data_IF_727891323937
#
_entry.id   IF_727891323937
#
_cell.length_a   1.000
_cell.length_b   1.000
_cell.length_c   1.000
_cell.angle_alpha   90.00
_cell.angle_beta   90.00
_cell.angle_gamma   90.00
#
_symmetry.space_group_name_H-M   'P 1'
#
loop_
_entity.id
_entity.type
_entity.pdbx_description
1 polymer ?
#
# COMPACT_ATOMS: atom_id res chain seq x y z
N UNK A 1 -2.50 -16.03 -8.42
CA UNK A 1 -3.03 -15.11 -7.22
C UNK A 1 -2.94 -13.74 -7.06
N UNK A 2 -1.90 -13.89 -6.81
CA UNK A 2 -1.03 -12.46 -6.61
C UNK A 2 -1.24 -10.84 -7.08
N UNK A 3 -1.06 -11.20 -9.36
CA UNK A 3 -1.90 -10.20 -9.61
C UNK A 3 -2.89 -10.08 -10.31
N UNK A 4 -3.96 -11.44 -9.56
CA UNK A 4 -5.49 -10.83 -9.25
C UNK A 4 -5.18 -10.14 -7.97
N UNK A 5 -4.77 -10.70 -7.29
CA UNK A 5 -5.22 -9.41 -5.74
C UNK A 5 -4.06 -7.98 -6.12
N UNK A 6 -3.45 -7.92 -6.22
CA UNK A 6 -2.70 -6.89 -6.54
C UNK A 6 -3.94 -5.76 -7.88
N UNK A 7 -4.33 -6.36 -8.95
CA UNK A 7 -5.50 -5.47 -9.39
C UNK A 7 -6.77 -5.50 -8.62
N UNK A 8 -7.03 -6.19 -8.07
CA UNK A 8 -8.44 -5.69 -6.58
C UNK A 8 -7.61 -5.10 -5.78
N UNK A 9 -6.93 -4.67 -4.87
CA UNK A 9 -6.32 -4.02 -4.12
C UNK A 9 -6.13 -2.49 -4.59
N UNK A 10 -6.05 -2.40 -5.69
CA UNK A 10 -5.68 -1.17 -6.99
C UNK A 10 -7.07 -0.98 -7.03
N UNK A 11 -8.28 -1.60 -7.46
CA UNK A 11 -9.52 -0.93 -7.64
C UNK A 11 -10.13 -0.34 -6.57
N UNK A 12 -10.08 -1.26 -5.17
CA UNK A 12 -10.61 -1.43 -3.66
C UNK A 12 -9.79 0.09 -3.13
N UNK A 13 -8.45 0.49 -3.14
CA UNK A 13 -7.76 1.60 -2.59
C UNK A 13 -8.46 2.68 -3.65
N UNK A 14 -8.09 2.58 -4.79
CA UNK A 14 -8.88 4.04 -5.54
C UNK A 14 -10.48 4.52 -5.37
N UNK A 15 -11.01 3.21 -5.11
CA UNK A 15 -12.76 3.55 -4.87
C UNK A 15 -12.88 3.95 -3.64
N UNK A 16 -11.90 3.58 -2.52
CA UNK A 16 -12.19 4.05 -1.09
C UNK A 16 -11.83 5.42 -1.25
N UNK A 17 -10.40 6.02 -1.87
CA UNK A 17 -10.18 7.13 -2.35
C UNK A 17 -10.69 8.02 -2.50
N UNK A 18 -11.99 7.37 -3.92
CA UNK A 18 -13.05 8.54 -4.53
C UNK A 18 -13.88 8.61 -3.72
N UNK A 19 -14.17 7.37 -3.09
CA UNK A 19 -15.72 7.76 -1.84
C UNK A 19 -15.89 8.07 -0.63
N UNK A 20 -14.22 7.70 0.01
CA UNK A 20 -13.96 8.64 1.30
C UNK A 20 -14.29 7.33 2.30
N UNK A 21 -13.79 6.08 1.27
CA UNK A 21 -13.95 5.00 2.59
C UNK A 21 -12.51 4.58 3.19
N UNK A 22 -12.10 4.83 4.24
CA UNK A 22 -11.09 4.33 5.19
C UNK A 22 -10.55 3.09 4.66
N UNK A 23 -11.29 2.10 5.10
CA UNK A 23 -11.17 0.72 5.15
C UNK A 23 -10.42 0.57 3.37
N UNK A 24 -11.33 0.54 2.32
CA UNK A 24 -11.01 0.63 1.42
C UNK A 24 -9.18 0.98 0.76
N UNK A 25 -9.16 2.57 1.48
CA UNK A 25 -8.00 3.21 1.39
C UNK A 25 -6.86 2.74 1.99
N UNK A 26 -7.12 1.98 3.21
CA UNK A 26 -6.10 1.04 4.00
C UNK A 26 -5.67 -0.19 3.37
N UNK A 27 -6.75 -0.56 3.41
CA UNK A 27 -6.53 -2.17 2.46
C UNK A 27 -5.92 -2.05 1.48
N UNK A 28 -6.04 -1.44 0.15
CA UNK A 28 -6.01 -1.49 -1.05
C UNK A 28 -4.46 -0.46 -1.16
N UNK A 29 -4.03 0.53 -0.60
CA UNK A 29 -2.81 0.73 -0.64
C UNK A 29 -1.60 0.70 0.47
N UNK A 30 -1.91 -0.48 1.49
CA UNK A 30 -1.78 -1.04 2.25
C UNK A 30 -0.88 -2.20 2.19
N UNK A 31 -1.97 -3.04 1.21
CA UNK A 31 -1.29 -4.25 0.46
C UNK A 31 -0.76 -4.55 -0.96
N UNK A 32 -1.12 -3.10 -1.54
CA UNK A 32 -0.41 -3.63 -3.40
C UNK A 32 1.22 -3.44 -3.19
N UNK A 33 1.85 -2.77 -2.17
CA UNK A 33 3.54 -3.11 -2.28
C UNK A 33 3.74 -4.61 -1.64
N UNK A 34 2.89 -4.94 -1.03
CA UNK A 34 3.23 -6.29 -0.44
C UNK A 34 2.90 -7.37 -2.03
N UNK A 35 1.97 -6.59 -2.58
CA UNK A 35 1.75 -7.80 -4.10
C UNK A 35 2.71 -7.78 -4.96
N UNK A 36 3.29 -6.55 -5.12
CA UNK A 36 4.22 -6.20 -6.10
C UNK A 36 5.47 -6.61 -5.42
N UNK A 37 5.68 -6.83 -4.39
CA UNK A 37 6.63 -7.47 -4.42
C UNK A 37 6.61 -9.27 -4.12
N UNK A 38 5.73 -9.73 -3.86
CA UNK A 38 4.94 -11.15 -4.23
C UNK A 38 5.01 -11.43 -5.21
N UNK A 39 5.12 -10.51 -6.88
CA UNK A 39 5.79 -10.72 -7.66
C UNK A 39 6.55 -10.74 -8.62
N UNK A 40 7.49 -10.51 -7.18
CA UNK A 40 9.45 -10.41 -7.66
C UNK A 40 9.62 -9.52 -8.90
N UNK A 41 8.92 -8.06 -8.54
CA UNK A 41 9.10 -7.22 -9.78
C UNK A 41 10.43 -6.59 -9.03
N UNK A 42 11.31 -6.26 -9.68
CA UNK A 42 12.73 -4.99 -9.91
C UNK A 42 12.34 -4.38 -8.02
N UNK A 43 13.35 -4.03 -7.49
CA UNK A 43 13.40 -3.43 -6.44
C UNK A 43 12.73 -2.34 -6.28
N UNK A 44 12.77 -1.42 -7.69
CA UNK A 44 13.08 0.06 -7.79
C UNK A 44 10.99 0.08 -8.03
N UNK A 45 10.55 -1.00 -8.43
CA UNK A 45 8.98 -0.94 -8.77
C UNK A 45 8.91 -1.06 -7.05
N UNK A 46 9.04 -2.09 -6.34
CA UNK A 46 8.64 -2.16 -5.08
C UNK A 46 8.97 -0.76 -4.18
N UNK A 47 9.99 -0.57 -3.94
CA UNK A 47 10.02 0.99 -3.59
C UNK A 47 9.49 1.94 -3.90
N UNK A 48 9.01 1.99 -5.14
CA UNK A 48 8.24 3.03 -5.81
C UNK A 48 6.86 2.83 -5.54
N UNK A 49 6.50 1.67 -5.74
CA UNK A 49 4.91 1.67 -4.93
C UNK A 49 4.87 1.83 -3.84
N UNK A 50 5.54 1.26 -2.59
CA UNK A 50 5.18 2.03 -1.32
C UNK A 50 5.80 3.11 -0.83
N UNK A 51 6.51 4.05 -1.97
CA UNK A 51 6.40 5.77 -1.74
C UNK A 51 5.62 5.91 -2.18
N UNK A 52 4.79 5.57 -2.93
CA UNK A 52 3.68 6.24 -3.80
C UNK A 52 2.40 6.08 -2.75
N UNK A 53 1.87 4.56 -2.41
CA UNK A 53 0.71 4.32 -1.57
C UNK A 53 1.28 5.27 -0.20
N UNK A 54 2.26 5.34 0.23
CA UNK A 54 2.35 6.39 1.75
C UNK A 54 2.31 7.34 1.39
N UNK A 55 2.66 7.92 0.37
CA UNK A 55 1.99 9.49 0.03
C UNK A 55 0.40 10.00 -0.10
N UNK A 56 -0.19 8.79 -0.76
CA UNK A 56 -1.56 8.86 -1.18
C UNK A 56 -2.52 8.49 0.21
N UNK A 57 -2.04 7.51 0.65
CA UNK A 57 -2.60 7.07 1.47
C UNK A 57 -2.87 7.67 3.02
N UNK A 58 -1.21 7.87 3.22
CA UNK A 58 -1.09 8.63 4.18
C UNK A 58 -1.38 10.64 4.23
N UNK A 59 -1.38 10.79 3.05
CA UNK A 59 -2.35 11.96 2.65
C UNK A 59 -3.90 12.18 3.05
N UNK A 60 -4.41 11.02 2.64
CA UNK A 60 -5.63 11.10 2.67
C UNK A 60 -5.95 10.70 4.28
N UNK A 61 -5.84 9.97 4.73
CA UNK A 61 -5.96 9.85 6.52
C UNK A 61 -5.56 11.14 7.22
N UNK A 62 -4.47 11.93 7.06
CA UNK A 62 -4.33 13.05 7.38
C UNK A 62 -5.88 14.25 7.09
N UNK A 63 -5.82 14.19 5.92
CA UNK A 63 -6.80 15.29 5.63
C UNK A 63 -8.54 14.35 6.11
N UNK A 64 -8.34 13.39 6.83
CA UNK A 64 -9.77 12.90 6.82
C UNK A 64 -9.25 13.20 8.91
N UNK A 65 -8.05 13.39 9.07
CA UNK A 65 -7.77 13.72 10.57
C UNK A 65 -7.87 12.18 11.29
N UNK A 66 -7.77 11.11 10.77
CA UNK A 66 -7.83 9.36 11.54
C UNK A 66 -6.42 9.24 11.95
N UNK A 67 -5.74 9.93 12.77
CA UNK A 67 -4.75 9.39 12.82
C UNK A 67 -4.27 8.07 13.62
N UNK A 68 -5.08 7.49 14.29
CA UNK A 68 -5.04 6.43 14.86
C UNK A 68 -4.77 5.19 13.43
N UNK A 69 -5.52 5.21 12.09
CA UNK A 69 -5.51 4.77 11.02
C UNK A 69 -4.34 4.92 10.33
N UNK A 70 -3.76 6.01 10.04
CA UNK A 70 -2.39 6.76 9.71
C UNK A 70 -1.49 6.21 10.58
N UNK A 71 -1.33 5.58 12.02
CA UNK A 71 -0.23 5.43 12.10
C UNK A 71 -0.28 3.42 12.08
N UNK A 72 -1.11 3.24 12.01
CA UNK A 72 -1.54 1.63 11.86
C UNK A 72 -0.77 1.42 10.13
N UNK A 73 -0.88 2.45 9.48
CA UNK A 73 -1.29 2.06 8.36
C UNK A 73 0.31 2.41 7.48
N UNK A 74 1.22 3.60 8.53
CA UNK A 74 2.35 3.94 8.14
C UNK A 74 3.18 2.60 8.74
N UNK A 75 2.82 1.81 10.10
CA UNK A 75 3.63 0.74 10.34
C UNK A 75 3.29 -1.07 9.41
N UNK A 76 2.18 -0.89 8.57
CA UNK A 76 2.09 -1.22 7.30
C UNK A 76 3.15 -1.18 6.24
N UNK A 77 3.14 -0.17 5.94
CA UNK A 77 4.06 0.34 4.87
C UNK A 77 5.86 0.18 5.90
N UNK A 78 5.95 0.11 6.72
CA UNK A 78 7.81 0.14 7.02
C UNK A 78 7.24 -1.54 6.97
N UNK A 79 6.22 -2.65 7.19
CA UNK A 79 6.68 -3.96 7.55
C UNK A 79 6.82 -4.28 5.86
N UNK A 80 5.93 -3.40 4.42
CA UNK A 80 6.27 -3.88 3.41
C UNK A 80 8.03 -3.64 3.31
N UNK A 81 8.08 -2.34 3.58
CA UNK A 81 9.70 -2.30 3.63
C UNK A 81 10.98 -2.72 3.96
N UNK A 82 10.24 -3.36 5.17
CA UNK A 82 11.31 -4.31 5.90
C UNK A 82 11.18 -5.59 4.98
N UNK A 83 9.48 -6.23 4.18
CA UNK A 83 10.17 -7.49 3.36
C UNK A 83 11.07 -7.08 2.12
N UNK A 84 10.85 -5.67 1.36
CA UNK A 84 11.70 -5.60 0.28
C UNK A 84 12.98 -5.88 0.56
N UNK A 85 13.56 -4.88 1.75
CA UNK A 85 14.82 -5.22 2.44
C UNK A 85 15.35 -6.70 2.21
N UNK A 86 14.23 -7.33 3.12
CA UNK A 86 14.82 -9.22 3.07
C UNK A 86 14.34 -9.56 2.02
N UNK A 87 13.99 -9.26 1.01
CA UNK A 87 13.66 -10.03 -0.01
C UNK A 87 14.46 -10.34 -1.14
N UNK A 88 14.69 -11.53 -1.44
CA UNK A 88 16.18 -12.14 -2.25
C UNK A 88 15.52 -11.83 -3.58
N UNK A 89 15.27 -10.55 -3.94
CA UNK A 89 14.79 -10.08 -5.88
C UNK A 89 15.84 -10.04 -6.47
N UNK A 90 15.38 -10.01 -7.37
CA UNK A 90 16.45 -9.92 -9.27
C UNK A 90 16.28 -8.13 -9.14
#
# INVERSE_FOLDING_TARGET
MNLFLLIVFVIIGFAGLFYNVDAGVFIGFGLIPWQVLKIKMKKKFVLTSIISTTLIGGGYFIYSQEWLILALFIFIQLYNYWGLLNAQMK
#
